data_IF_537467637653
#
_entry.id   IF_537467637653
#
_cell.length_a   1.000
_cell.length_b   1.000
_cell.length_c   1.000
_cell.angle_alpha   90.00
_cell.angle_beta   90.00
_cell.angle_gamma   90.00
#
_symmetry.space_group_name_H-M   'P 1'
#
loop_
_entity.id
_entity.type
_entity.pdbx_description
1 polymer ?
#
# COMPACT_ATOMS: atom_id res chain seq x y z
N UNK A 1 25.88 -26.42 -29.87
CA UNK A 1 24.73 -27.04 -28.82
C UNK A 1 24.96 -26.22 -27.75
N UNK A 2 25.50 -25.13 -27.13
CA UNK A 2 25.52 -25.28 -25.42
C UNK A 2 24.98 -23.91 -25.77
N UNK A 3 24.20 -23.28 -25.52
CA UNK A 3 23.69 -21.61 -25.55
C UNK A 3 22.46 -21.72 -24.93
N UNK A 4 21.89 -22.80 -24.56
CA UNK A 4 20.31 -22.30 -24.06
C UNK A 4 20.21 -22.94 -22.49
N UNK A 5 21.54 -22.83 -22.17
CA UNK A 5 21.42 -23.15 -20.43
C UNK A 5 21.25 -21.91 -19.56
N UNK A 6 22.10 -20.82 -19.93
CA UNK A 6 22.69 -19.61 -19.56
C UNK A 6 21.56 -18.45 -19.01
N UNK A 7 20.64 -18.83 -20.24
CA UNK A 7 19.28 -18.04 -20.28
C UNK A 7 18.14 -18.05 -19.08
N UNK A 8 17.91 -19.95 -19.34
CA UNK A 8 16.87 -20.31 -18.21
C UNK A 8 17.16 -20.12 -16.58
N UNK A 9 18.85 -19.78 -16.29
CA UNK A 9 19.22 -19.60 -15.08
C UNK A 9 19.01 -18.25 -14.89
N UNK A 10 18.79 -17.10 -15.64
CA UNK A 10 18.70 -15.98 -14.82
C UNK A 10 17.35 -15.40 -14.80
N UNK A 11 16.35 -16.27 -14.89
CA UNK A 11 14.89 -15.73 -15.26
C UNK A 11 14.37 -16.72 -13.79
N UNK A 12 14.73 -17.74 -13.68
CA UNK A 12 14.35 -18.17 -11.74
C UNK A 12 15.08 -17.73 -11.04
N UNK A 13 16.12 -16.51 -11.48
CA UNK A 13 16.73 -15.79 -9.63
C UNK A 13 15.63 -14.64 -9.59
N UNK A 14 15.14 -14.19 -10.71
CA UNK A 14 14.48 -13.09 -10.31
C UNK A 14 13.13 -13.40 -9.23
N UNK A 15 12.83 -14.57 -8.98
CA UNK A 15 11.18 -15.15 -8.82
C UNK A 15 11.01 -15.25 -7.04
N UNK A 16 12.23 -14.99 -6.45
CA UNK A 16 12.41 -15.61 -5.03
C UNK A 16 13.12 -14.28 -4.47
N UNK A 17 12.41 -12.99 -4.18
CA UNK A 17 13.10 -12.46 -3.08
C UNK A 17 13.95 -13.45 -2.07
N UNK A 18 14.94 -13.56 -1.98
CA UNK A 18 15.63 -13.88 -0.60
C UNK A 18 16.62 -12.62 -0.51
N UNK A 19 16.98 -12.25 0.93
CA UNK A 19 17.34 -11.01 1.27
C UNK A 19 18.72 -11.38 1.13
N UNK A 20 19.62 -10.17 -0.10
CA UNK A 20 20.80 -11.10 0.05
C UNK A 20 21.96 -10.66 1.63
N UNK A 21 22.01 -11.19 2.00
CA UNK A 21 23.12 -11.89 2.85
C UNK A 21 24.16 -11.63 2.59
N UNK A 22 24.93 -10.09 2.19
CA UNK A 22 26.24 -9.84 2.12
C UNK A 22 26.85 -9.57 3.18
N UNK A 23 27.58 -10.33 3.57
CA UNK A 23 28.54 -10.10 5.24
C UNK A 23 29.58 -9.15 5.10
N UNK A 24 29.74 -7.78 5.12
CA UNK A 24 31.18 -6.96 5.64
C UNK A 24 30.36 -5.71 5.95
N UNK A 25 30.06 -5.64 7.14
CA UNK A 25 30.13 -4.43 7.95
C UNK A 25 29.37 -3.26 7.12
N UNK A 26 28.29 -3.24 6.04
CA UNK A 26 27.76 -2.61 5.31
C UNK A 26 25.92 -3.17 5.57
N UNK A 27 25.49 -3.11 6.45
CA UNK A 27 24.41 -3.45 6.55
C UNK A 27 23.34 -2.58 5.40
N UNK A 28 22.88 -2.98 4.61
CA UNK A 28 22.09 -2.25 4.09
C UNK A 28 20.63 -2.08 4.48
N UNK A 29 20.59 -0.86 4.42
CA UNK A 29 19.63 -0.04 4.97
C UNK A 29 18.34 0.09 4.25
N UNK A 30 17.20 -1.01 3.78
CA UNK A 30 16.13 -0.47 3.20
C UNK A 30 15.05 0.67 3.52
N UNK A 31 15.35 1.31 1.99
CA UNK A 31 14.81 2.63 1.83
C UNK A 31 13.31 3.18 1.50
N UNK A 32 12.59 3.57 2.04
CA UNK A 32 11.53 3.53 1.86
C UNK A 32 10.89 4.95 1.57
N UNK A 33 10.14 5.18 0.26
CA UNK A 33 9.41 6.36 -0.12
C UNK A 33 7.79 6.29 0.81
N UNK A 34 7.87 7.45 1.62
CA UNK A 34 6.40 8.08 1.64
C UNK A 34 6.37 8.73 0.71
N UNK A 35 5.17 8.60 0.18
CA UNK A 35 4.69 9.23 -1.11
C UNK A 35 3.70 10.46 -0.56
N UNK A 36 3.93 11.82 -0.38
CA UNK A 36 2.47 12.37 -0.03
C UNK A 36 2.02 12.74 -1.25
N UNK A 37 0.90 12.93 -0.39
CA UNK A 37 -0.42 13.62 -1.51
C UNK A 37 -1.25 14.55 -0.82
N UNK A 38 -0.57 15.38 0.00
CA UNK A 38 -0.59 16.95 0.23
C UNK A 38 -1.99 16.38 1.63
N UNK A 39 -1.61 15.62 2.39
CA UNK A 39 -2.53 15.13 3.44
C UNK A 39 -1.63 15.06 5.07
N UNK A 40 -2.49 15.65 5.50
CA UNK A 40 -2.08 16.29 6.96
C UNK A 40 -1.64 15.28 7.77
N UNK A 41 -2.38 13.80 7.87
CA UNK A 41 -2.07 12.73 8.63
C UNK A 41 -0.50 12.21 7.76
N UNK A 42 -0.11 12.90 6.95
CA UNK A 42 1.25 11.86 6.21
C UNK A 42 2.24 12.15 7.62
N UNK A 43 2.57 13.01 8.21
CA UNK A 43 3.28 12.82 9.64
C UNK A 43 3.41 11.98 10.41
N UNK A 44 2.27 11.73 10.73
CA UNK A 44 1.33 10.14 11.39
C UNK A 44 2.40 9.05 10.85
N UNK A 45 2.28 9.03 9.67
CA UNK A 45 2.45 7.34 8.95
C UNK A 45 3.86 7.78 9.06
N UNK A 46 4.93 9.36 8.81
CA UNK A 46 6.42 9.20 8.74
C UNK A 46 6.57 8.78 9.97
N UNK A 47 6.08 9.11 11.55
CA UNK A 47 6.04 8.76 12.80
C UNK A 47 6.81 7.59 13.04
N UNK A 48 5.12 6.85 12.45
CA UNK A 48 5.19 5.56 12.85
C UNK A 48 6.77 4.46 12.11
N UNK A 49 6.54 5.02 10.88
CA UNK A 49 7.54 4.00 10.57
C UNK A 49 9.38 4.86 10.95
N UNK A 50 9.38 5.88 11.24
CA UNK A 50 10.54 6.02 12.25
C UNK A 50 10.71 5.64 13.62
N UNK A 51 9.19 5.06 14.39
CA UNK A 51 9.41 4.86 15.40
C UNK A 51 9.58 2.79 14.92
N UNK A 52 9.49 2.20 13.82
CA UNK A 52 9.50 1.24 13.42
C UNK A 52 11.76 0.65 13.01
N UNK A 53 11.82 1.81 13.08
CA UNK A 53 13.76 2.08 12.75
C UNK A 53 14.00 2.16 11.33
N UNK A 54 12.85 2.70 10.61
CA UNK A 54 13.22 2.74 9.19
C UNK A 54 13.69 3.79 8.78
N UNK A 55 14.41 3.87 7.44
CA UNK A 55 14.98 5.12 6.60
C UNK A 55 14.46 5.22 5.43
N UNK A 56 13.69 6.59 5.98
CA UNK A 56 12.22 7.24 5.07
C UNK A 56 12.67 8.54 4.65
N UNK A 57 12.15 8.55 3.31
CA UNK A 57 12.02 9.77 3.05
C UNK A 57 10.86 10.65 2.43
N UNK A 58 10.18 11.80 2.57
CA UNK A 58 9.03 11.80 2.22
C UNK A 58 9.33 13.00 1.40
N UNK A 59 8.16 12.53 0.06
CA UNK A 59 8.37 13.30 -1.26
C UNK A 59 7.08 13.57 -1.36
N UNK A 60 6.57 14.77 -2.18
CA UNK A 60 5.13 15.17 -2.85
C UNK A 60 4.94 14.65 -3.85
N UNK A 61 3.86 14.29 -3.87
CA UNK A 61 3.35 13.89 -5.67
C UNK A 61 3.67 14.62 -6.99
N UNK A 62 4.05 15.93 -6.34
CA UNK A 62 4.42 16.95 -7.85
C UNK A 62 5.68 17.52 -7.49
N UNK A 63 6.71 16.93 -6.59
CA UNK A 63 8.13 17.19 -6.34
C UNK A 63 9.55 16.01 -6.11
N UNK A 64 8.84 14.68 -6.93
CA UNK A 64 9.41 13.87 -7.51
C UNK A 64 9.41 13.15 -8.53
N UNK A 65 10.29 12.86 -9.77
CA UNK A 65 10.18 11.99 -10.70
C UNK A 65 10.05 10.60 -10.52
N UNK A 66 9.34 9.90 -11.57
CA UNK A 66 9.29 8.82 -11.47
C UNK A 66 10.90 8.05 -11.54
N UNK A 67 12.08 8.56 -12.52
CA UNK A 67 12.91 7.91 -11.98
C UNK A 67 13.39 8.26 -11.01
N UNK A 68 13.51 9.13 -10.40
CA UNK A 68 14.02 9.03 -8.96
C UNK A 68 13.67 7.98 -7.63
N UNK A 69 12.38 7.39 -8.32
CA UNK A 69 11.44 6.30 -7.37
C UNK A 69 12.53 5.20 -7.52
N UNK A 70 12.96 4.87 -8.68
CA UNK A 70 14.02 3.67 -8.85
C UNK A 70 14.96 3.47 -7.54
N UNK A 71 15.32 4.30 -6.64
CA UNK A 71 16.17 4.14 -5.62
C UNK A 71 15.88 3.75 -4.61
N UNK A 72 14.07 3.34 -4.08
CA UNK A 72 13.61 2.97 -2.90
C UNK A 72 13.23 1.77 -3.13
N UNK A 73 13.13 1.18 -2.24
CA UNK A 73 12.73 -0.50 -2.22
C UNK A 73 11.21 -1.10 -1.76
N UNK A 74 10.72 -0.02 -0.70
CA UNK A 74 9.34 -0.22 -0.79
C UNK A 74 8.43 1.38 -0.69
N UNK A 75 7.13 1.25 -1.07
CA UNK A 75 6.35 2.67 -1.31
C UNK A 75 5.40 2.75 -0.52
N UNK A 76 5.35 3.37 0.40
CA UNK A 76 3.84 4.01 1.31
C UNK A 76 3.16 5.44 0.33
N UNK A 77 1.96 4.93 -0.07
CA UNK A 77 1.27 5.88 -0.56
C UNK A 77 0.40 6.44 0.44
N UNK A 78 0.51 7.80 0.80
CA UNK A 78 -0.37 8.06 1.68
C UNK A 78 -2.08 8.32 1.43
N UNK A 79 -2.80 8.78 2.81
CA UNK A 79 -3.81 9.41 1.60
C UNK A 79 -3.90 10.70 1.18
N UNK A 80 -4.83 11.77 0.82
CA UNK A 80 -4.35 12.88 0.30
C UNK A 80 -6.03 13.17 -0.37
N UNK A 81 -6.35 14.42 -0.53
CA UNK A 81 -7.94 15.12 -0.74
C UNK A 81 -7.93 14.76 -2.34
N UNK A 82 -9.08 14.89 -2.38
CA UNK A 82 -9.74 14.68 -3.91
C UNK A 82 -9.62 12.94 -4.66
N UNK A 83 -9.37 12.96 -6.20
CA UNK A 83 -9.50 12.01 -6.24
C UNK A 83 -7.86 11.12 -7.12
N UNK A 84 -7.57 10.42 -7.42
CA UNK A 84 -6.35 9.70 -7.81
C UNK A 84 -5.41 10.18 -9.19
N UNK A 85 -6.53 10.22 -10.08
CA UNK A 85 -6.02 11.29 -10.99
C UNK A 85 -6.00 12.79 -11.28
N UNK A 86 -6.26 13.60 -9.72
CA UNK A 86 -5.31 15.06 -9.63
C UNK A 86 -4.23 14.69 -8.81
N UNK A 87 -4.00 13.92 -8.25
CA UNK A 87 -3.12 13.39 -7.20
C UNK A 87 -1.36 13.33 -8.41
N UNK A 88 -0.96 13.94 -9.18
CA UNK A 88 0.32 14.24 -9.79
C UNK A 88 0.89 12.74 -10.36
N UNK A 89 1.82 12.48 -9.94
CA UNK A 89 2.11 10.96 -10.30
C UNK A 89 1.86 10.27 -10.10
N UNK A 90 0.93 9.89 -9.05
CA UNK A 90 0.25 8.85 -8.21
C UNK A 90 -0.33 7.35 -8.71
N UNK A 91 -0.79 7.72 -10.11
CA UNK A 91 -1.32 6.59 -11.01
C UNK A 91 0.12 5.80 -11.61
N UNK A 92 0.37 6.98 -12.58
CA UNK A 92 1.95 6.32 -13.35
C UNK A 92 2.62 5.51 -12.07
N UNK A 93 3.02 6.44 -10.90
CA UNK A 93 4.36 5.30 -9.97
C UNK A 93 3.25 4.28 -9.52
N UNK A 94 2.44 4.01 -9.76
CA UNK A 94 1.96 2.27 -9.25
C UNK A 94 1.97 1.38 -10.33
N UNK A 95 1.24 1.89 -11.74
CA UNK A 95 1.65 1.07 -12.74
C UNK A 95 2.96 0.68 -13.21
N UNK A 96 4.21 1.64 -12.81
CA UNK A 96 5.42 1.31 -13.34
C UNK A 96 6.08 0.27 -12.21
N UNK A 97 5.62 0.68 -11.27
CA UNK A 97 6.69 0.42 -9.71
C UNK A 97 5.91 -0.93 -9.34
N UNK A 98 4.50 -1.22 -9.82
CA UNK A 98 3.89 -2.54 -9.15
C UNK A 98 4.70 -4.21 -9.90
N UNK A 99 4.67 -3.97 -10.55
CA UNK A 99 5.93 -5.52 -10.98
C UNK A 99 7.35 -5.61 -10.40
N UNK A 100 7.40 -4.61 -9.46
CA UNK A 100 9.25 -4.61 -8.78
C UNK A 100 9.02 -4.00 -7.22
N UNK A 101 8.45 -3.44 -6.81
CA UNK A 101 8.21 -2.78 -5.39
C UNK A 101 7.18 -3.14 -4.47
N UNK A 102 7.68 -3.18 -3.40
CA UNK A 102 6.13 -3.55 -2.15
C UNK A 102 5.77 -2.16 -2.21
N UNK A 103 4.33 -1.82 -2.47
CA UNK A 103 3.65 -1.08 -2.37
C UNK A 103 2.57 -1.03 -1.13
N UNK A 104 2.05 -0.17 -0.58
CA UNK A 104 1.08 0.04 0.53
C UNK A 104 0.41 1.25 0.14
N UNK A 105 -0.83 1.30 -0.28
CA UNK A 105 -1.70 2.78 -0.34
C UNK A 105 -2.51 2.99 0.79
N UNK A 106 -2.47 3.82 1.43
CA UNK A 106 -3.96 4.47 2.29
C UNK A 106 -4.30 5.34 2.40
N UNK A 107 -6.07 5.35 1.98
CA UNK A 107 -7.48 5.86 1.78
C UNK A 107 -7.07 6.56 0.19
N UNK A 108 -6.66 7.25 0.14
CA UNK A 108 -6.45 7.61 -1.53
C UNK A 108 -5.33 7.29 -1.82
N UNK A 109 -4.77 6.32 -1.49
CA UNK A 109 -3.17 5.33 -1.79
C UNK A 109 -3.99 4.29 -2.28
N UNK A 110 -4.87 3.76 -1.55
CA UNK A 110 -5.83 2.30 -1.42
C UNK A 110 -6.31 2.65 -3.06
N UNK A 111 -7.06 3.68 -3.58
CA UNK A 111 -8.41 4.10 -4.29
C UNK A 111 -7.16 4.51 -5.73
N UNK A 112 -5.98 4.69 -5.81
CA UNK A 112 -5.69 4.99 -6.73
C UNK A 112 -5.11 3.61 -7.29
N UNK A 113 -4.48 2.50 -6.07
CA UNK A 113 -4.04 0.79 -6.45
C UNK A 113 -4.96 0.86 -6.85
N UNK A 114 -6.85 0.66 -6.81
CA UNK A 114 -7.88 -0.02 -7.46
C UNK A 114 -8.04 0.46 -8.94
N UNK A 115 -8.05 1.98 -8.79
CA UNK A 115 -7.68 2.55 -10.43
C UNK A 115 -7.20 2.26 -11.06
N UNK A 116 -5.91 2.05 -10.85
CA UNK A 116 -4.63 1.74 -11.71
C UNK A 116 -4.39 0.33 -12.11
N UNK A 117 -5.46 -0.34 -11.74
CA UNK A 117 -5.33 -1.77 -12.16
C UNK A 117 -7.12 -1.80 -12.67
N UNK A 118 -7.86 -0.83 -12.77
CA UNK A 118 -9.05 -1.06 -13.35
C UNK A 118 -10.23 -0.90 -12.47
N UNK A 119 -10.22 -0.83 -11.26
CA UNK A 119 -11.59 -0.70 -10.77
C UNK A 119 -12.25 1.03 -10.62
N UNK A 120 -13.65 1.30 -10.41
CA UNK A 120 -13.67 2.34 -10.11
C UNK A 120 -14.23 2.64 -9.18
N UNK A 121 -14.61 4.52 -9.15
CA UNK A 121 -14.51 4.78 -7.47
C UNK A 121 -15.91 4.97 -7.67
N UNK A 122 -16.61 4.84 -6.09
CA UNK A 122 -17.84 5.16 -5.63
C UNK A 122 -17.70 6.60 -5.00
N UNK A 123 -18.94 7.56 -5.39
CA UNK A 123 -18.86 8.62 -4.32
C UNK A 123 -20.09 8.33 -3.28
N UNK A 124 -19.53 8.22 -1.81
CA UNK A 124 -20.12 7.92 -1.04
C UNK A 124 -21.56 9.20 -0.43
N UNK A 125 -22.66 8.35 -0.25
CA UNK A 125 -23.54 9.11 0.23
C UNK A 125 -23.17 9.96 1.88
N UNK A 126 -22.98 8.87 2.60
CA UNK A 126 -22.50 9.72 3.47
C UNK A 126 -20.70 9.51 3.83
N UNK A 127 -20.31 10.69 3.97
CA UNK A 127 -19.03 11.14 4.71
C UNK A 127 -18.38 10.63 5.50
N UNK A 128 -17.67 10.01 5.69
CA UNK A 128 -16.80 9.98 6.70
C UNK A 128 -15.50 10.53 7.18
N UNK A 129 -15.47 11.01 8.03
CA UNK A 129 -14.87 12.16 9.01
C UNK A 129 -14.42 11.51 10.63
N UNK A 130 -13.48 10.93 10.79
CA UNK A 130 -13.24 10.71 12.23
C UNK A 130 -14.51 9.72 12.54
N UNK A 131 -14.55 8.87 11.81
CA UNK A 131 -15.55 7.75 12.23
C UNK A 131 -14.92 6.94 12.36
N UNK A 132 -15.33 5.57 13.74
CA UNK A 132 -14.55 4.52 14.11
C UNK A 132 -15.67 3.20 13.49
N UNK A 133 -15.48 2.46 12.89
CA UNK A 133 -15.75 1.48 11.90
C UNK A 133 -15.20 -0.06 12.08
N UNK A 134 -16.16 -1.17 12.72
CA UNK A 134 -15.73 -2.33 12.67
C UNK A 134 -15.23 -2.69 11.23
N UNK A 135 -14.23 -3.66 10.92
CA UNK A 135 -14.05 -4.29 9.73
C UNK A 135 -14.06 -5.75 9.72
N UNK A 136 -13.81 -6.43 8.92
CA UNK A 136 -13.80 -7.81 8.64
C UNK A 136 -13.12 -8.30 7.56
N UNK A 137 -12.00 -9.18 8.21
CA UNK A 137 -10.79 -9.80 7.18
C UNK A 137 -11.43 -10.81 6.34
N UNK A 138 -11.16 -10.65 5.47
CA UNK A 138 -12.41 -11.98 4.62
C UNK A 138 -11.37 -12.30 3.66
N UNK A 139 -10.12 -12.05 3.19
CA UNK A 139 -8.66 -13.25 3.39
C UNK A 139 -7.77 -12.87 3.63
N UNK A 140 -7.05 -13.37 3.82
CA UNK A 140 -5.46 -14.07 4.10
C UNK A 140 -4.74 -12.98 3.89
N UNK A 141 -4.19 -11.87 4.11
CA UNK A 141 -2.98 -11.19 3.84
C UNK A 141 -1.90 -10.91 4.97
N UNK A 142 -0.75 -11.10 4.65
CA UNK A 142 0.66 -10.99 5.63
C UNK A 142 0.42 -9.48 6.31
N UNK A 143 -0.36 -8.41 6.01
CA UNK A 143 -0.63 -7.66 6.66
C UNK A 143 -1.01 -7.32 8.06
N UNK A 144 -2.25 -8.24 7.76
CA UNK A 144 -3.08 -8.92 9.18
C UNK A 144 -2.80 -9.94 9.57
N UNK A 145 -1.38 -9.76 10.14
CA UNK A 145 -0.83 -11.46 10.49
C UNK A 145 -0.93 -10.98 11.99
N UNK A 146 -1.48 -11.58 12.71
CA UNK A 146 -1.95 -11.62 14.05
C UNK A 146 -2.24 -11.13 14.89
N UNK A 147 -3.27 -10.08 14.22
CA UNK A 147 -4.90 -9.66 14.09
C UNK A 147 -5.95 -10.56 14.33
N UNK A 148 -7.15 -10.15 15.00
CA UNK A 148 -8.27 -10.74 15.13
C UNK A 148 -9.09 -10.70 14.16
N UNK A 149 -9.90 -11.69 13.52
CA UNK A 149 -10.76 -11.65 11.65
C UNK A 149 -11.26 -9.97 11.67
N UNK A 150 -11.29 -9.48 12.88
CA UNK A 150 -12.44 -8.20 13.13
C UNK A 150 -11.57 -7.04 13.60
N UNK A 151 -11.76 -6.31 13.28
CA UNK A 151 -10.72 -4.88 13.60
C UNK A 151 -11.57 -3.58 13.76
N UNK A 152 -11.27 -2.54 14.42
CA UNK A 152 -11.53 -1.24 14.77
C UNK A 152 -10.83 -0.51 14.39
N UNK A 153 -11.51 0.46 13.13
CA UNK A 153 -10.67 1.59 12.52
C UNK A 153 -11.44 2.77 12.27
N UNK A 154 -10.05 3.78 11.86
CA UNK A 154 -10.78 4.91 11.86
C UNK A 154 -10.81 5.30 9.85
N UNK A 155 -11.87 6.26 9.82
CA UNK A 155 -12.20 6.45 8.53
C UNK A 155 -12.43 8.20 8.30
N UNK A 156 -11.89 8.27 7.15
CA UNK A 156 -12.08 9.88 6.55
C UNK A 156 -12.00 10.11 5.26
N UNK A 157 -13.06 9.34 4.62
CA UNK A 157 -13.29 9.52 3.30
C UNK A 157 -14.45 9.33 2.73
N UNK A 158 -15.03 10.15 1.83
CA UNK A 158 -16.26 10.09 0.87
C UNK A 158 -16.08 9.49 -0.72
N UNK A 159 -14.92 8.83 -0.96
CA UNK A 159 -14.72 8.02 -2.03
C UNK A 159 -14.27 6.58 -1.34
N UNK A 160 -14.56 5.56 -2.30
CA UNK A 160 -14.40 4.06 -1.93
C UNK A 160 -14.07 3.42 -3.63
N UNK A 161 -13.56 2.08 -3.37
CA UNK A 161 -13.39 1.59 -4.64
C UNK A 161 -14.48 0.56 -4.83
N UNK A 162 -15.23 0.69 -5.86
CA UNK A 162 -16.71 0.10 -5.96
C UNK A 162 -16.34 -1.66 -6.15
N UNK A 163 -17.11 -2.26 -5.88
CA UNK A 163 -16.95 -3.87 -5.61
C UNK A 163 -18.17 -3.90 -7.68
N UNK A 164 -18.68 -2.92 -8.02
CA UNK A 164 -18.95 -3.61 -9.46
C UNK A 164 -17.66 -3.68 -10.32
N UNK A 165 -18.05 -4.78 -11.17
CA UNK A 165 -17.10 -4.79 -12.12
C UNK A 165 -15.27 -4.47 -11.55
N UNK A 166 -15.16 -5.27 -10.18
CA UNK A 166 -14.28 -5.64 -9.56
C UNK A 166 -13.39 -6.21 -9.86
N UNK A 167 -11.73 -5.89 -10.56
CA UNK A 167 -10.55 -6.73 -11.20
C UNK A 167 -10.47 -7.78 -10.99
N UNK A 168 -10.55 -8.62 -11.61
CA UNK A 168 -9.58 -10.03 -11.59
C UNK A 168 -8.24 -10.06 -10.69
N UNK A 169 -7.37 -9.25 -11.07
CA UNK A 169 -6.14 -9.09 -10.69
C UNK A 169 -5.62 -9.06 -9.18
N UNK A 170 -7.29 -8.47 -9.42
CA UNK A 170 -7.49 -7.31 -7.18
C UNK A 170 -8.33 -8.68 -6.76
N UNK A 171 -7.49 -8.91 -5.30
CA UNK A 171 -8.27 -9.46 -4.35
C UNK A 171 -8.43 -8.67 -3.21
N UNK A 172 -9.63 -8.48 -2.62
CA UNK A 172 -10.26 -7.81 -1.59
C UNK A 172 -10.29 -8.75 -0.14
N UNK A 173 -9.52 -8.03 0.88
CA UNK A 173 -9.09 -8.42 1.74
C UNK A 173 -9.37 -8.36 2.92
N UNK A 174 -10.11 -7.02 3.35
CA UNK A 174 -11.16 -6.64 3.91
C UNK A 174 -12.26 -5.94 3.90
N UNK A 175 -13.59 -6.23 4.28
CA UNK A 175 -14.68 -5.49 4.20
C UNK A 175 -15.04 -5.03 5.31
N UNK A 176 -15.83 -3.27 5.87
CA UNK A 176 -16.66 -3.29 6.65
C UNK A 176 -17.87 -3.74 6.82
N UNK A 177 -18.17 -3.97 8.33
CA UNK A 177 -19.42 -5.15 8.86
C UNK A 177 -20.40 -4.19 8.47
N UNK A 178 -20.98 -3.61 8.15
CA UNK A 178 -22.28 -2.39 8.38
C UNK A 178 -22.33 -2.40 6.48
N UNK A 179 -21.72 -1.96 5.87
CA UNK A 179 -22.46 -1.49 4.41
C UNK A 179 -21.71 -2.81 3.21
N UNK A 180 -20.78 -3.19 4.14
CA UNK A 180 -19.55 -4.13 3.02
C UNK A 180 -18.41 -3.71 2.44
N UNK A 181 -18.46 -2.36 2.79
CA UNK A 181 -17.47 -1.74 1.71
C UNK A 181 -16.49 -1.86 1.51
N UNK A 182 -15.53 -1.88 0.56
CA UNK A 182 -14.13 -2.61 0.35
C UNK A 182 -13.49 -1.30 1.42
N UNK A 183 -12.73 -2.27 2.46
CA UNK A 183 -11.77 -1.91 3.45
C UNK A 183 -10.32 -1.80 3.23
N UNK A 184 -10.20 -3.07 2.16
CA UNK A 184 -8.48 -3.32 2.37
C UNK A 184 -9.04 -4.61 0.58
N UNK A 185 -7.40 -4.42 -0.05
CA UNK A 185 -7.52 -4.96 -1.07
C UNK A 185 -6.22 -5.09 -1.41
N UNK A 186 -5.62 -6.21 -2.12
CA UNK A 186 -4.22 -6.24 -2.52
C UNK A 186 -4.30 -7.34 -3.99
N UNK A 187 -2.92 -6.66 -4.84
CA UNK A 187 -3.03 -7.41 -6.57
C UNK A 187 -2.62 -8.87 -5.93
N UNK A 188 -3.20 -9.98 -6.74
CA UNK A 188 -2.80 -11.13 -6.87
C UNK A 188 -1.21 -11.85 -6.85
N UNK A 189 -0.70 -11.17 -7.73
CA UNK A 189 0.90 -11.74 -8.24
C UNK A 189 1.74 -10.25 -7.76
N UNK A 190 1.32 -9.52 -7.55
CA UNK A 190 2.25 -7.75 -7.41
C UNK A 190 2.51 -7.73 -5.60
N UNK A 191 3.31 -7.43 -5.21
CA UNK A 191 3.50 -6.81 -3.93
C UNK A 191 2.55 -5.44 -3.42
N UNK A 192 1.89 -5.44 -4.28
CA UNK A 192 1.18 -4.14 -4.20
C UNK A 192 -0.59 -4.14 -2.66
N UNK A 193 -0.59 -3.42 -1.81
CA UNK A 193 -1.96 -3.63 -1.25
C UNK A 193 -2.30 -2.15 -0.59
N UNK A 194 -3.22 -2.00 -0.50
CA UNK A 194 -4.40 -0.98 0.34
C UNK A 194 -5.61 -1.32 0.90
N UNK A 195 -5.30 0.12 1.96
CA UNK A 195 -6.30 -0.09 3.21
C UNK A 195 -7.13 1.26 3.01
N UNK A 196 -8.36 1.09 2.98
CA UNK A 196 -9.27 2.34 2.93
C UNK A 196 -9.19 3.02 4.02
N UNK A 197 -8.65 2.86 5.66
CA UNK A 197 -8.65 3.46 6.76
C UNK A 197 -7.46 4.08 7.13
N UNK A 198 -7.08 4.71 8.09
CA UNK A 198 -6.00 5.29 8.62
C UNK A 198 -5.58 4.57 9.54
N UNK A 199 -4.27 4.00 9.35
CA UNK A 199 -3.68 3.02 10.13
C UNK A 199 -2.73 3.99 11.26
N UNK A 200 -1.92 5.49 10.62
CA UNK A 200 -1.88 6.04 11.62
C UNK A 200 -3.01 6.63 12.24
N UNK A 201 -4.16 6.32 12.62
CA UNK A 201 -5.28 7.49 13.71
C UNK A 201 -4.88 6.47 14.72
N UNK A 202 -5.60 7.60 15.70
CA UNK A 202 -5.78 7.04 17.24
C UNK A 202 -6.97 6.19 16.92
N UNK A 203 -8.09 6.28 16.32
CA UNK A 203 -9.18 5.18 16.43
C UNK A 203 -8.63 3.76 15.61
N UNK A 204 -7.58 3.89 14.97
CA UNK A 204 -7.23 2.52 14.70
C UNK A 204 -5.80 1.91 15.37
N UNK A 205 -6.19 1.38 16.54
CA UNK A 205 -5.45 0.83 17.61
C UNK A 205 -4.57 -0.58 17.30
N UNK A 206 -4.97 -1.12 16.01
CA UNK A 206 -3.90 -2.10 15.76
C UNK A 206 -3.38 -1.89 13.96
N UNK A 207 -3.09 -0.20 13.94
CA UNK A 207 -2.62 0.48 12.73
C UNK A 207 -0.87 0.30 12.79
N UNK A 208 -0.73 0.17 13.89
CA UNK A 208 0.98 0.78 13.42
C UNK A 208 1.57 -1.02 13.37
N UNK A 209 0.57 -1.97 13.87
CA UNK A 209 1.31 -3.57 13.40
C UNK A 209 0.49 -4.10 12.10
N UNK A 210 -0.04 -2.94 11.32
CA UNK A 210 -0.31 -3.55 9.91
C UNK A 210 0.93 -2.72 9.09
N UNK A 211 1.25 -1.30 9.38
CA UNK A 211 2.32 -1.33 8.51
C UNK A 211 3.60 -1.81 9.49
N UNK A 212 4.25 -2.47 10.43
CA UNK A 212 4.79 -3.63 11.25
C UNK A 212 4.65 -4.88 10.42
N UNK A 213 3.95 -4.88 9.95
CA UNK A 213 3.61 -6.75 8.87
C UNK A 213 4.39 -6.28 7.54
N UNK A 214 3.90 -4.62 6.94
CA UNK A 214 4.28 -4.75 5.69
C UNK A 214 5.43 -4.53 5.41
N UNK A 215 6.31 -3.81 6.58
CA UNK A 215 7.70 -3.70 6.63
C UNK A 215 8.35 -4.83 6.22
N UNK A 216 8.01 -5.59 7.18
CA UNK A 216 8.81 -7.22 7.59
C UNK A 216 8.26 -8.05 6.00
N UNK A 217 7.67 -7.74 4.98
CA UNK A 217 8.02 -8.52 4.21
C UNK A 217 8.46 -8.53 2.88
#
# INVERSE_FOLDING_TARGET
>A
PQSDSILSYHFERMRRGTPRLYNNNNTYKMKILLFDNYDSFTYNLLHILKELGTDVEVHRNDKISLEEIERFDKILLSPGPGIPEEAGILLPLIRRYAPTKSILGVCLGEQAIGEAFGATLINLTDVHHGVCSDIRIVAKDPIFEGLEPGIRVGRYHSWAVSKENFPDCLEITAVDTEEGQIMGLRHREYDVRGIQFHPESVLTPKGKTIIENWLKR
#
